data_IF_720221139659
#
_entry.id   IF_720221139659
#
_cell.length_a   1.000
_cell.length_b   1.000
_cell.length_c   1.000
_cell.angle_alpha   90.00
_cell.angle_beta   90.00
_cell.angle_gamma   90.00
#
_symmetry.space_group_name_H-M   'P 1'
#
loop_
_entity.id
_entity.type
_entity.pdbx_description
1 polymer ?
#
# COMPACT_ATOMS: atom_id res chain seq x y z
N UNK A 1 -23.74 8.38 7.98
CA UNK A 1 -23.07 8.41 9.26
C UNK A 1 -22.71 6.78 9.30
N UNK A 2 -21.72 6.63 10.72
CA UNK A 2 -21.52 5.54 10.69
C UNK A 2 -22.19 4.04 10.90
N UNK A 3 -23.32 4.63 11.40
CA UNK A 3 -24.76 3.61 11.86
C UNK A 3 -25.21 2.92 10.31
N UNK A 4 -25.37 4.00 9.64
CA UNK A 4 -26.10 3.79 8.01
C UNK A 4 -24.70 2.98 7.30
N UNK A 5 -23.53 3.29 7.66
CA UNK A 5 -22.12 2.55 6.84
C UNK A 5 -22.33 1.22 7.19
N UNK A 6 -22.37 1.15 8.72
CA UNK A 6 -22.03 -0.26 9.19
C UNK A 6 -23.16 -1.65 8.40
N UNK A 7 -24.56 -0.44 8.54
CA UNK A 7 -26.04 -1.71 7.97
C UNK A 7 -25.53 -1.61 6.43
N UNK A 8 -24.65 -0.59 5.45
CA UNK A 8 -24.22 -1.29 4.24
C UNK A 8 -23.31 -2.22 4.22
N UNK A 9 -22.28 -2.13 4.84
CA UNK A 9 -21.26 -3.41 5.01
C UNK A 9 -21.59 -4.55 5.36
N UNK A 10 -22.56 -5.08 6.30
CA UNK A 10 -23.73 -6.07 6.37
C UNK A 10 -24.12 -6.86 5.26
N UNK A 11 -24.39 -6.07 4.16
CA UNK A 11 -25.17 -5.97 3.31
C UNK A 11 -24.19 -6.86 1.97
N UNK A 12 -23.14 -6.62 2.06
CA UNK A 12 -21.67 -6.99 1.03
C UNK A 12 -21.01 -8.38 1.85
N UNK A 13 -21.15 -9.28 0.47
CA UNK A 13 -20.70 -10.52 0.54
C UNK A 13 -18.81 -10.75 0.75
N UNK A 14 -19.00 -10.91 -0.47
CA UNK A 14 -17.55 -10.28 -0.77
C UNK A 14 -16.46 -9.61 0.17
N UNK A 15 -15.52 -10.85 0.55
CA UNK A 15 -14.57 -10.34 1.35
C UNK A 15 -13.76 -9.15 0.90
N UNK A 16 -13.69 -8.93 -0.09
CA UNK A 16 -12.47 -7.84 -0.74
C UNK A 16 -13.17 -6.33 -0.67
N UNK A 17 -14.46 -6.44 -0.79
CA UNK A 17 -15.95 -5.25 -0.95
C UNK A 17 -15.73 -4.81 0.24
N UNK A 18 -16.35 -5.96 1.15
CA UNK A 18 -15.70 -5.47 2.47
C UNK A 18 -14.79 -4.94 3.24
N UNK A 19 -13.87 -5.77 3.01
CA UNK A 19 -12.73 -4.83 3.36
C UNK A 19 -12.49 -3.58 2.82
N UNK A 20 -12.38 -3.10 1.45
CA UNK A 20 -12.34 -1.87 1.02
C UNK A 20 -13.71 -1.22 1.15
N UNK A 21 -14.85 -1.39 1.94
CA UNK A 21 -15.87 -0.31 2.28
C UNK A 21 -15.72 0.15 3.83
N UNK A 22 -15.28 -1.21 4.65
CA UNK A 22 -15.24 -0.82 5.81
C UNK A 22 -13.82 -0.15 6.25
N UNK A 23 -12.68 -0.13 5.06
CA UNK A 23 -11.34 0.80 4.99
C UNK A 23 -11.88 2.00 4.78
N UNK A 24 -12.88 2.65 3.72
CA UNK A 24 -13.28 3.64 3.39
C UNK A 24 -13.85 4.37 4.59
N UNK A 25 -15.05 4.10 4.95
CA UNK A 25 -15.95 3.78 6.02
C UNK A 25 -15.29 4.41 7.40
N UNK A 26 -14.44 4.13 7.87
CA UNK A 26 -13.65 4.44 9.24
C UNK A 26 -12.64 5.66 8.58
N UNK A 27 -12.26 5.68 7.43
CA UNK A 27 -11.24 6.72 7.21
C UNK A 27 -11.96 7.52 6.67
N UNK A 28 -13.01 8.12 6.62
CA UNK A 28 -14.44 9.46 5.97
C UNK A 28 -14.91 9.88 7.30
N UNK A 29 -15.72 8.83 7.73
CA UNK A 29 -16.38 9.50 9.08
C UNK A 29 -15.74 9.86 9.85
N UNK A 30 -14.60 9.14 10.21
CA UNK A 30 -13.17 10.12 11.34
C UNK A 30 -14.08 9.66 12.63
N UNK A 31 -14.84 8.63 13.17
CA UNK A 31 -15.68 8.54 14.82
C UNK A 31 -14.21 8.70 16.00
N UNK A 32 -13.48 8.89 15.59
CA UNK A 32 -12.25 9.29 16.86
C UNK A 32 -11.62 10.32 16.59
N UNK A 33 -10.84 10.94 17.48
CA UNK A 33 -9.83 11.89 17.74
C UNK A 33 -8.59 11.55 17.44
N UNK A 34 -8.22 10.61 17.17
CA UNK A 34 -6.75 9.85 17.01
C UNK A 34 -6.90 8.38 16.50
N UNK A 35 -6.17 7.76 15.16
CA UNK A 35 -5.85 6.30 15.72
C UNK A 35 -6.80 5.65 14.34
N UNK A 36 -7.63 6.44 13.76
CA UNK A 36 -8.67 6.53 12.21
C UNK A 36 -8.46 5.44 11.07
N UNK A 37 -6.79 5.86 10.58
CA UNK A 37 -6.37 5.23 9.97
C UNK A 37 -5.52 3.67 10.55
N UNK A 38 -5.37 3.52 11.87
CA UNK A 38 -4.97 2.25 12.19
C UNK A 38 -6.12 1.30 12.39
N UNK A 39 -6.98 2.11 12.91
CA UNK A 39 -8.39 1.19 13.43
C UNK A 39 -8.94 0.95 11.54
N UNK A 40 -8.86 1.89 10.64
CA UNK A 40 -9.40 1.21 9.55
C UNK A 40 -8.42 0.18 8.83
N UNK A 41 -7.56 -0.11 8.61
CA UNK A 41 -6.42 -1.16 8.44
C UNK A 41 -6.46 -2.66 9.07
N UNK A 42 -6.27 -1.97 10.49
CA UNK A 42 -7.24 -3.46 11.09
C UNK A 42 -8.09 -4.10 10.90
N UNK A 43 -9.33 -2.94 10.53
CA UNK A 43 -10.74 -3.70 10.07
C UNK A 43 -10.82 -4.15 8.69
N UNK A 44 -9.87 -3.49 7.82
CA UNK A 44 -9.97 -3.59 6.64
C UNK A 44 -9.02 -5.22 6.37
N UNK A 45 -7.84 -5.74 7.09
CA UNK A 45 -7.13 -6.92 7.86
C UNK A 45 -8.11 -8.04 8.03
N UNK A 46 -8.92 -7.49 8.98
CA UNK A 46 -9.81 -8.40 9.48
C UNK A 46 -11.16 -9.05 8.24
N UNK A 47 -11.52 -8.51 7.79
CA UNK A 47 -12.70 -8.28 6.46
C UNK A 47 -11.68 -10.03 5.73
N UNK A 48 -10.91 -8.84 5.25
CA UNK A 48 -9.70 -9.95 4.52
C UNK A 48 -9.25 -11.57 4.85
N UNK A 49 -8.85 -11.45 6.08
CA UNK A 49 -8.70 -12.54 6.62
C UNK A 49 -9.68 -13.47 6.88
N UNK A 50 -10.99 -12.94 7.18
CA UNK A 50 -11.89 -14.01 7.59
C UNK A 50 -12.79 -14.65 5.79
N UNK A 51 -12.15 -14.04 4.63
CA UNK A 51 -12.50 -14.81 3.88
C UNK A 51 -11.76 -15.27 3.21
N UNK A 52 -10.04 -15.53 4.09
CA UNK A 52 -8.91 -16.27 3.27
C UNK A 52 -7.99 -15.42 2.50
N UNK A 53 -8.63 -14.56 2.15
CA UNK A 53 -7.72 -13.21 1.10
C UNK A 53 -6.14 -13.29 1.86
N UNK A 54 -5.44 -12.60 1.16
CA UNK A 54 -4.22 -11.53 1.33
C UNK A 54 -4.05 -10.31 1.80
N UNK A 55 -3.41 -10.27 2.98
CA UNK A 55 -3.53 -9.18 3.34
C UNK A 55 -3.47 -7.78 2.46
N UNK A 56 -3.64 -6.60 2.65
CA UNK A 56 -3.20 -5.57 2.36
C UNK A 56 -2.34 -4.66 2.87
N UNK A 57 -0.92 -4.64 2.38
CA UNK A 57 0.24 -3.56 3.27
C UNK A 57 0.43 -2.24 1.72
N UNK A 58 0.27 -1.21 2.25
CA UNK A 58 0.57 0.04 1.50
C UNK A 58 1.80 -0.24 1.92
N UNK A 59 3.55 0.12 1.02
CA UNK A 59 4.56 0.43 1.02
C UNK A 59 4.92 2.12 1.09
N UNK A 60 5.49 2.05 1.65
CA UNK A 60 6.20 3.62 1.73
C UNK A 60 6.10 4.48 0.40
N UNK A 61 6.67 3.39 -0.67
CA UNK A 61 7.11 3.96 -1.96
C UNK A 61 5.58 4.41 -2.84
N UNK A 62 4.36 3.62 -2.11
CA UNK A 62 3.28 4.34 -2.44
C UNK A 62 2.64 4.82 -1.91
N UNK A 63 2.84 5.10 -0.66
CA UNK A 63 2.22 6.25 0.18
C UNK A 63 1.36 7.10 -0.14
N UNK A 64 2.01 7.80 -1.25
CA UNK A 64 1.55 9.58 -1.94
C UNK A 64 0.59 8.61 -3.51
N UNK A 65 0.23 7.67 -4.14
CA UNK A 65 -0.31 6.79 -4.65
C UNK A 65 -1.79 6.61 -4.24
N UNK A 66 -1.65 5.99 -3.11
CA UNK A 66 -2.74 5.60 -2.01
C UNK A 66 -3.22 6.91 -1.16
N UNK A 67 -3.28 7.95 -1.16
CA UNK A 67 -3.53 8.82 -0.41
C UNK A 67 -3.98 10.01 -1.61
N UNK A 68 -3.65 9.92 -2.84
CA UNK A 68 -4.29 10.79 -4.21
C UNK A 68 -5.66 9.76 -4.49
N UNK A 69 -5.41 8.78 -4.33
CA UNK A 69 -6.92 7.88 -4.60
C UNK A 69 -7.50 7.86 -3.57
N UNK A 70 -7.33 7.95 -2.29
CA UNK A 70 -8.37 8.93 -1.31
C UNK A 70 -8.73 9.78 -1.70
N UNK A 71 -7.93 11.22 -1.93
CA UNK A 71 -8.56 12.43 -2.59
C UNK A 71 -9.47 12.40 -3.57
N UNK A 72 -9.17 11.42 -4.50
CA UNK A 72 -10.24 10.95 -5.52
C UNK A 72 -11.63 10.68 -5.73
N UNK A 73 -11.67 10.23 -4.47
CA UNK A 73 -13.10 9.42 -3.72
C UNK A 73 -13.54 10.51 -3.07
N UNK A 74 -12.65 11.26 -2.14
CA UNK A 74 -13.41 12.40 -1.34
C UNK A 74 -14.08 13.21 -2.21
N UNK A 75 -13.46 13.73 -3.36
CA UNK A 75 -13.49 15.00 -4.12
C UNK A 75 -13.94 15.09 -5.17
N UNK A 76 -14.12 13.70 -5.99
CA UNK A 76 -14.81 13.02 -7.10
C UNK A 76 -16.02 12.17 -6.99
N UNK A 77 -16.08 11.40 -5.58
CA UNK A 77 -16.82 10.54 -5.64
C UNK A 77 -16.62 9.10 -6.31
N UNK A 78 -15.03 9.02 -6.83
CA UNK A 78 -14.90 8.29 -7.34
C UNK A 78 -13.78 7.18 -7.06
N UNK A 79 -14.56 6.02 -6.38
CA UNK A 79 -14.07 5.07 -5.81
C UNK A 79 -12.76 4.09 -6.66
N UNK A 80 -12.84 3.97 -7.91
CA UNK A 80 -12.72 3.40 -8.93
C UNK A 80 -10.45 3.49 -8.78
N UNK A 81 -9.96 4.60 -8.58
CA UNK A 81 -8.87 4.81 -8.83
C UNK A 81 -8.68 3.83 -7.00
N UNK A 82 -8.97 4.18 -5.70
CA UNK A 82 -8.81 3.76 -4.54
C UNK A 82 -9.13 2.12 -4.66
N UNK A 83 -9.62 1.46 -5.20
CA UNK A 83 -10.44 -0.04 -5.51
C UNK A 83 -9.16 -0.70 -6.01
N UNK A 84 -8.75 0.18 -7.81
CA UNK A 84 -7.16 -0.81 -8.28
C UNK A 84 -6.00 -0.75 -7.44
N UNK A 85 -5.97 0.68 -6.63
CA UNK A 85 -4.96 0.93 -5.60
C UNK A 85 -4.77 -0.42 -4.88
N UNK A 86 -5.58 -0.44 -4.18
CA UNK A 86 -5.71 -1.36 -2.79
C UNK A 86 -5.45 -2.84 -3.41
N UNK A 87 -6.25 -3.37 -5.01
CA UNK A 87 -6.05 -4.72 -5.32
C UNK A 87 -4.88 -4.67 -5.88
N UNK A 88 -4.04 -3.81 -5.88
CA UNK A 88 -2.87 -3.53 -6.82
C UNK A 88 -1.64 -3.87 -5.49
N UNK A 89 -1.75 -3.17 -4.61
CA UNK A 89 -1.54 -3.39 -3.29
C UNK A 89 -1.41 -4.99 -2.65
N UNK A 90 -2.69 -5.64 -2.46
CA UNK A 90 -3.34 -6.99 -2.04
C UNK A 90 -2.38 -8.15 -2.97
N UNK A 91 -2.30 -7.87 -4.24
CA UNK A 91 -1.57 -8.52 -4.97
C UNK A 91 -0.39 -8.55 -4.94
N UNK A 92 0.48 -7.33 -4.77
CA UNK A 92 1.80 -7.35 -4.24
C UNK A 92 2.13 -8.05 -3.18
N UNK A 93 1.16 -7.88 -1.73
CA UNK A 93 1.64 -8.38 -0.71
C UNK A 93 1.10 -9.79 0.08
N UNK A 94 0.55 -10.54 -1.76
CA UNK A 94 0.72 -12.07 -1.73
C UNK A 94 1.70 -12.50 -2.45
N UNK A 95 1.90 -11.66 -3.31
CA UNK A 95 3.50 -12.32 -4.12
C UNK A 95 4.80 -11.76 -3.45
N UNK A 96 4.60 -11.21 -2.46
CA UNK A 96 5.41 -11.34 -1.09
C UNK A 96 5.52 -12.35 -0.09
N UNK A 97 4.48 -12.98 -0.53
CA UNK A 97 4.07 -14.08 1.12
C UNK A 97 5.47 -15.29 1.19
N UNK A 98 6.52 -15.27 2.21
CA UNK A 98 7.29 -16.01 1.97
C UNK A 98 7.39 -16.76 3.03
N UNK A 99 8.20 -17.78 3.82
CA UNK A 99 8.24 -18.50 4.90
C UNK A 99 8.95 -17.82 6.06
N UNK A 100 10.18 -17.32 5.77
CA UNK A 100 10.98 -16.36 6.21
C UNK A 100 10.46 -15.06 6.12
N UNK A 101 11.32 -14.12 7.19
CA UNK A 101 11.19 -12.88 7.06
C UNK A 101 12.02 -12.48 6.36
N UNK A 102 13.91 -13.21 5.97
CA UNK A 102 14.59 -12.68 5.12
C UNK A 102 14.13 -12.59 3.65
N UNK A 103 13.53 -14.17 3.86
CA UNK A 103 13.16 -14.00 1.96
C UNK A 103 11.95 -13.09 1.99
N UNK A 104 11.19 -12.59 2.83
CA UNK A 104 10.01 -11.39 2.59
C UNK A 104 10.35 -10.07 2.49
N UNK A 105 11.43 -9.46 3.19
CA UNK A 105 12.11 -8.68 2.89
C UNK A 105 12.89 -8.61 1.27
N UNK A 106 12.99 -9.78 1.31
CA UNK A 106 13.92 -9.91 -0.25
C UNK A 106 13.08 -9.66 -1.18
N UNK A 107 12.09 -10.43 -0.95
CA UNK A 107 11.13 -10.30 -2.20
C UNK A 107 9.99 -9.26 -2.28
N UNK A 108 10.34 -8.30 -1.15
CA UNK A 108 9.36 -7.06 -0.82
C UNK A 108 10.16 -5.81 -1.40
N UNK A 109 11.63 -5.79 -1.15
CA UNK A 109 12.99 -5.12 -1.94
C UNK A 109 12.71 -5.38 -3.45
N UNK A 110 12.49 -6.50 -3.93
CA UNK A 110 11.96 -6.60 -5.40
C UNK A 110 11.31 -5.81 -5.90
N UNK A 111 9.83 -5.61 -5.04
CA UNK A 111 8.73 -4.76 -5.76
C UNK A 111 9.11 -3.74 -5.25
N UNK A 112 10.56 -2.53 -4.76
CA UNK A 112 10.91 -1.29 -4.63
C UNK A 112 9.86 -0.85 -3.24
N UNK A 113 9.80 -1.74 -2.54
CA UNK A 113 8.22 -1.38 -1.10
C UNK A 113 8.98 -0.80 -0.25
N UNK A 114 10.40 -0.94 0.03
CA UNK A 114 11.15 0.41 0.84
C UNK A 114 11.94 1.09 0.76
N UNK A 115 11.61 1.69 -0.99
CA UNK A 115 11.73 3.24 -1.43
C UNK A 115 11.18 4.26 -0.92
N UNK A 116 11.95 5.03 -0.70
CA UNK A 116 11.40 6.12 -0.21
C UNK A 116 10.92 7.37 -1.22
N UNK A 117 11.86 7.94 -2.24
CA UNK A 117 11.81 8.60 -3.17
C UNK A 117 10.60 8.18 -4.79
N UNK A 118 9.52 8.85 -4.76
CA UNK A 118 8.83 8.16 -5.84
C UNK A 118 9.52 8.66 -7.51
N UNK A 119 10.10 9.18 -7.48
CA UNK A 119 11.37 9.67 -8.20
C UNK A 119 11.89 8.91 -9.31
N UNK A 120 12.24 7.82 -8.42
CA UNK A 120 13.24 6.74 -8.74
C UNK A 120 12.43 5.19 -8.80
N UNK A 121 11.85 5.48 -7.76
CA UNK A 121 10.92 3.71 -7.72
C UNK A 121 9.65 4.19 -7.66
N UNK A 122 9.07 2.72 -8.30
CA UNK A 122 7.29 2.62 -8.08
C UNK A 122 7.02 1.50 -7.57
N UNK A 123 6.12 1.21 -6.71
CA UNK A 123 5.75 -0.01 -6.29
C UNK A 123 5.73 -1.22 -7.44
N UNK A 124 5.86 -2.03 -7.61
CA UNK A 124 6.03 -3.23 -8.89
C UNK A 124 5.45 -4.56 -8.15
N UNK A 125 5.17 -5.37 -8.76
CA UNK A 125 5.41 -7.10 -8.91
C UNK A 125 6.47 -7.10 -8.52
N UNK A 126 7.04 -7.86 -7.47
CA UNK A 126 8.49 -8.43 -7.04
C UNK A 126 9.09 -9.19 -8.37
N UNK A 127 10.51 -8.59 -8.69
CA UNK A 127 10.88 -9.10 -10.13
C UNK A 127 12.08 -9.73 -9.64
N UNK A 128 12.53 -11.33 -9.84
CA UNK A 128 13.45 -11.70 -9.37
C UNK A 128 14.88 -11.77 -9.95
N UNK A 129 14.63 -10.93 -11.29
CA UNK A 129 15.98 -10.60 -11.73
C UNK A 129 16.70 -8.94 -11.61
N UNK A 130 15.85 -8.30 -10.08
CA UNK A 130 16.33 -7.38 -9.44
C UNK A 130 17.72 -8.00 -8.53
N UNK A 131 18.83 -7.27 -8.77
CA UNK A 131 19.76 -7.32 -7.39
C UNK A 131 19.70 -6.08 -6.40
N UNK A 132 19.37 -6.81 -5.07
CA UNK A 132 18.93 -6.46 -4.08
C UNK A 132 20.57 -5.93 -3.27
N UNK A 133 20.44 -4.34 -3.21
CA UNK A 133 21.66 -4.25 -2.39
C UNK A 133 21.16 -3.24 -0.63
N UNK A 134 21.64 -3.44 0.38
CA UNK A 134 21.24 -2.66 1.35
C UNK A 134 22.50 -1.54 1.78
N UNK A 135 21.79 -0.62 2.08
CA UNK A 135 22.59 0.73 2.15
C UNK A 135 21.63 1.71 3.50
N UNK A 136 22.45 1.99 4.10
CA UNK A 136 21.97 2.44 5.61
C UNK A 136 20.79 2.21 6.54
N UNK A 137 21.07 0.06 6.09
CA UNK A 137 19.43 -0.41 6.57
C UNK A 137 18.88 -1.11 6.10
N UNK A 138 18.94 -0.41 4.54
CA UNK A 138 17.74 -0.51 3.71
C UNK A 138 17.72 -1.04 2.69
N UNK A 139 16.94 -1.88 2.20
CA UNK A 139 17.14 -3.47 1.05
C UNK A 139 16.46 -2.63 -0.21
N UNK A 140 16.44 -2.65 -0.90
CA UNK A 140 16.66 -2.10 -2.82
C UNK A 140 17.24 -2.41 -3.61
N UNK A 141 16.57 -2.09 -4.71
CA UNK A 141 17.16 -2.28 -6.24
C UNK A 141 18.47 -1.78 -6.42
N UNK A 142 19.21 -2.01 -6.94
CA UNK A 142 20.51 -1.61 -7.11
C UNK A 142 20.50 -0.65 -8.28
N UNK A 143 19.65 -0.75 -8.70
CA UNK A 143 19.08 0.90 -9.88
C UNK A 143 19.02 1.79 -9.26
N UNK A 144 18.11 1.91 -8.16
CA UNK A 144 17.28 2.96 -6.95
C UNK A 144 18.46 3.58 -6.61
N UNK A 145 19.24 2.76 -5.87
CA UNK A 145 20.76 3.22 -5.34
C UNK A 145 22.04 4.21 -5.77
N UNK A 146 21.82 3.69 -7.38
CA UNK A 146 22.51 4.14 -8.63
C UNK A 146 21.68 5.64 -8.91
N UNK A 147 20.61 5.45 -9.07
CA UNK A 147 19.62 6.43 -9.64
C UNK A 147 19.59 7.87 -8.75
N UNK A 148 20.02 7.48 -7.28
CA UNK A 148 20.01 8.55 -6.14
C UNK A 148 21.68 8.97 -6.04
N UNK A 149 22.48 8.27 -6.30
CA UNK A 149 23.69 8.71 -6.25
C UNK A 149 23.99 9.99 -7.35
N UNK A 150 23.03 9.64 -8.48
CA UNK A 150 23.27 10.44 -9.92
C UNK A 150 22.83 11.69 -9.01
N UNK A 151 21.49 11.78 -8.69
CA UNK A 151 21.07 13.00 -8.10
C UNK A 151 21.98 13.86 -7.47
N UNK A 152 22.10 13.34 -6.44
CA UNK A 152 23.60 13.94 -5.02
C UNK A 152 24.69 14.33 -5.97
N UNK A 153 25.09 13.71 -7.00
CA UNK A 153 26.76 14.40 -7.93
C UNK A 153 26.17 15.53 -9.34
N UNK A 154 24.51 15.87 -9.33
CA UNK A 154 24.35 16.14 -10.40
C UNK A 154 24.41 17.68 -9.85
N UNK A 155 25.12 18.63 -10.74
CA UNK A 155 24.92 20.82 -10.37
C UNK A 155 24.27 20.90 -10.26
N UNK A 156 23.56 22.00 -8.89
CA UNK A 156 22.39 22.63 -8.72
C UNK A 156 21.89 23.41 -10.13
N UNK A 157 20.60 23.08 -10.47
CA UNK A 157 20.51 23.95 -11.68
C UNK A 157 20.63 25.21 -11.70
N UNK A 158 21.24 26.37 -12.00
CA UNK A 158 21.65 27.83 -12.52
C UNK A 158 20.22 28.07 -12.35
#
# INVERSE_FOLDING_TARGET
>A
TLREGVSILETLKDPFSRAVFVHFLLSDVHPFNDGNGRLSRIMMTKELMAGGLSRIVIPTVFREDYLDALRALSRRNDPSILVRSLEFCQRVSAACSEETTEAAITTWARAYAFCESPRHARLTMPNPALVIETHDGTPAPADYWQALRRDQGAPMPI
#
